data_IF_059170018650
#
_entry.id   IF_059170018650
#
_cell.length_a   1.000
_cell.length_b   1.000
_cell.length_c   1.000
_cell.angle_alpha   90.00
_cell.angle_beta   90.00
_cell.angle_gamma   90.00
#
_symmetry.space_group_name_H-M   'P 1'
#
loop_
_entity.id
_entity.type
_entity.pdbx_description
1 polymer ?
#
# COMPACT_ATOMS: atom_id res chain seq x y z
N UNK A 1 -11.13 1.81 3.97
CA UNK A 1 -9.42 1.49 3.90
C UNK A 1 -9.24 1.40 2.54
N UNK A 2 -8.21 1.87 2.11
CA UNK A 2 -7.60 1.64 1.07
C UNK A 2 -6.21 0.65 0.97
N UNK A 3 -6.47 -0.30 0.19
CA UNK A 3 -5.02 -1.09 0.35
C UNK A 3 -4.08 -1.22 -0.62
N UNK A 4 -3.07 -0.69 -0.16
CA UNK A 4 -1.95 -0.88 -1.89
C UNK A 4 -1.28 -1.54 -1.68
N UNK A 5 -0.85 -2.75 -2.72
CA UNK A 5 0.05 -4.10 -2.54
C UNK A 5 1.07 -3.21 -3.35
N UNK A 6 2.53 -3.34 -3.16
CA UNK A 6 3.65 -2.95 -3.95
C UNK A 6 3.48 -0.95 -3.86
N UNK A 7 3.16 -0.89 -2.75
CA UNK A 7 2.84 0.78 -2.43
C UNK A 7 4.29 1.78 -2.13
N UNK A 8 5.46 0.52 -1.94
CA UNK A 8 6.54 1.33 -1.52
C UNK A 8 7.21 1.29 -2.76
N UNK A 9 6.95 0.62 -3.70
CA UNK A 9 7.42 0.57 -5.41
C UNK A 9 7.16 2.06 -5.95
N UNK A 10 8.11 2.48 -6.86
CA UNK A 10 8.40 3.83 -7.88
C UNK A 10 6.30 4.01 -8.13
N UNK A 11 5.88 3.20 -8.52
CA UNK A 11 4.32 3.35 -9.00
C UNK A 11 3.19 3.54 -8.10
N UNK A 12 3.54 2.33 -7.06
CA UNK A 12 2.45 2.76 -5.71
C UNK A 12 2.88 4.15 -4.79
N UNK A 13 4.11 4.22 -4.86
CA UNK A 13 4.61 5.67 -3.64
C UNK A 13 3.79 6.94 -4.62
N UNK A 14 3.48 7.06 -6.26
CA UNK A 14 3.02 7.81 -6.48
C UNK A 14 1.76 7.51 -6.28
N UNK A 15 0.80 6.68 -6.80
CA UNK A 15 -0.34 6.65 -6.40
C UNK A 15 -0.71 7.05 -4.67
N UNK A 16 -0.09 6.75 -4.01
CA UNK A 16 -0.10 7.24 -2.39
C UNK A 16 -0.18 8.47 -2.55
N UNK A 17 0.73 9.01 -3.30
CA UNK A 17 1.31 10.47 -3.18
C UNK A 17 -0.05 11.14 -3.92
N UNK A 18 -0.61 10.62 -4.70
CA UNK A 18 -2.10 11.27 -5.38
C UNK A 18 -3.36 11.11 -4.52
N UNK A 19 -3.58 10.12 -3.80
CA UNK A 19 -4.35 10.22 -2.71
C UNK A 19 -3.96 10.66 -1.70
N UNK A 20 -2.98 11.41 -0.94
CA UNK A 20 -3.01 12.32 0.13
C UNK A 20 -3.08 13.43 -0.14
N UNK A 21 -3.01 13.88 -1.93
CA UNK A 21 -3.29 14.97 -2.67
C UNK A 21 -4.61 15.58 -2.14
N UNK A 22 -5.82 14.31 -2.46
CA UNK A 22 -6.71 14.31 -2.43
C UNK A 22 -7.62 14.18 -0.82
N UNK A 23 -6.01 13.90 0.14
CA UNK A 23 -6.27 13.83 1.26
C UNK A 23 -7.03 12.83 2.44
N UNK A 24 -6.81 11.56 1.43
CA UNK A 24 -7.38 10.48 1.49
C UNK A 24 -6.06 9.65 2.55
N UNK A 25 -6.00 9.80 3.85
CA UNK A 25 -4.82 9.05 4.65
C UNK A 25 -5.44 7.52 4.59
N UNK A 26 -5.95 6.94 4.92
CA UNK A 26 -6.53 5.59 5.70
C UNK A 26 -6.54 4.64 4.23
N UNK A 27 -4.81 4.54 4.56
CA UNK A 27 -3.99 3.60 3.45
C UNK A 27 -3.73 2.75 4.01
N UNK A 28 -3.73 1.58 3.79
CA UNK A 28 -2.58 -0.01 4.58
C UNK A 28 -1.81 -0.60 3.52
N UNK A 29 -0.63 -0.31 3.12
CA UNK A 29 0.54 -0.26 2.43
C UNK A 29 1.08 -1.94 2.81
N UNK A 30 1.32 -2.68 1.40
CA UNK A 30 1.24 -4.35 1.57
C UNK A 30 3.18 -4.68 0.74
N UNK A 31 3.75 -4.15 1.13
CA UNK A 31 5.72 -4.86 0.30
C UNK A 31 6.37 -5.33 0.98
N UNK A 32 7.20 -5.83 -0.02
CA UNK A 32 8.60 -6.26 0.72
C UNK A 32 9.65 -5.04 0.97
N UNK A 33 9.93 -4.79 2.30
CA UNK A 33 10.08 -3.91 2.95
C UNK A 33 11.55 -3.69 2.53
N UNK A 34 12.74 -2.52 2.40
CA UNK A 34 13.98 -2.97 2.48
C UNK A 34 13.97 -1.21 1.93
N UNK A 35 15.61 -0.44 2.07
CA UNK A 35 15.98 0.70 2.66
C UNK A 35 15.20 1.61 1.14
N UNK A 36 15.47 1.32 0.33
CA UNK A 36 15.07 1.78 -0.78
C UNK A 36 13.54 2.33 -0.88
N UNK A 37 13.01 1.13 -0.63
CA UNK A 37 11.54 1.24 -0.67
C UNK A 37 11.24 2.29 0.27
N UNK A 38 11.09 1.92 1.72
CA UNK A 38 11.29 3.18 2.69
C UNK A 38 11.29 4.16 2.20
N UNK A 39 12.51 4.68 1.49
CA UNK A 39 12.51 5.87 1.36
C UNK A 39 11.66 6.69 -0.03
N UNK A 40 10.75 5.84 -0.58
CA UNK A 40 9.28 6.05 -1.85
C UNK A 40 8.76 6.95 -0.87
N UNK A 41 8.39 6.15 0.27
CA UNK A 41 7.20 6.30 0.78
C UNK A 41 7.51 7.22 2.40
N UNK A 42 8.19 7.45 2.71
CA UNK A 42 8.58 8.28 3.75
C UNK A 42 8.16 9.36 3.58
N UNK A 43 7.48 10.10 3.39
CA UNK A 43 7.58 11.15 3.41
C UNK A 43 5.69 11.27 3.25
N UNK A 44 5.31 10.76 2.84
CA UNK A 44 3.37 10.37 2.45
C UNK A 44 3.29 9.64 3.69
N UNK A 45 1.75 9.64 3.89
CA UNK A 45 0.64 9.60 4.94
C UNK A 45 0.14 8.70 4.60
N UNK A 46 0.08 7.26 5.32
CA UNK A 46 -0.48 6.37 5.28
C UNK A 46 -0.56 5.73 6.91
N UNK A 47 -1.45 4.47 7.25
CA UNK A 47 -1.81 4.41 8.67
C UNK A 47 -0.99 2.99 8.46
N UNK A 48 -0.48 2.57 7.89
CA UNK A 48 0.27 1.32 8.44
C UNK A 48 0.86 0.41 6.88
N UNK A 49 1.99 0.27 7.22
CA UNK A 49 2.77 -0.45 6.22
C UNK A 49 3.37 -2.16 6.86
N UNK A 50 2.98 -3.12 5.93
CA UNK A 50 2.89 -4.63 6.24
C UNK A 50 3.80 -5.05 5.50
N UNK A 51 4.02 -6.47 5.87
CA UNK A 51 4.54 -7.40 5.28
C UNK A 51 3.96 -8.15 4.14
N UNK A 52 4.08 -8.59 2.50
CA UNK A 52 2.98 -8.78 2.12
C UNK A 52 2.39 -10.11 1.99
N UNK A 53 3.54 -10.88 3.40
CA UNK A 53 2.97 -11.84 3.46
C UNK A 53 1.65 -12.05 4.36
N UNK A 54 1.33 -10.84 4.78
CA UNK A 54 0.54 -10.79 5.66
C UNK A 54 -1.05 -9.85 5.07
N UNK A 55 -1.15 -10.39 3.88
CA UNK A 55 -2.13 -9.46 3.74
C UNK A 55 -3.56 -10.31 3.37
N UNK A 56 -2.95 -11.69 3.33
CA UNK A 56 -4.42 -12.74 3.58
C UNK A 56 -5.18 -12.75 4.61
N UNK A 57 -4.30 -12.64 5.59
CA UNK A 57 -4.65 -12.76 7.09
C UNK A 57 -5.44 -11.38 7.49
N UNK A 58 -4.95 -9.93 7.21
CA UNK A 58 -5.29 -8.95 6.98
C UNK A 58 -6.81 -8.77 6.49
N UNK A 59 -7.04 -9.05 5.23
CA UNK A 59 -8.08 -9.21 4.27
C UNK A 59 -9.00 -10.22 5.02
N UNK A 60 -8.79 -11.03 5.69
CA UNK A 60 -9.70 -12.25 6.61
C UNK A 60 -10.27 -10.93 7.76
N UNK A 61 -9.68 -10.33 8.35
CA UNK A 61 -9.99 -9.55 9.58
C UNK A 61 -10.78 -8.59 8.81
N UNK A 62 -10.38 -7.68 8.09
CA UNK A 62 -10.99 -6.41 7.79
C UNK A 62 -11.65 -6.10 6.42
N UNK A 63 -11.74 -7.41 5.98
CA UNK A 63 -12.95 -7.38 4.84
C UNK A 63 -13.96 -6.23 4.43
N UNK A 64 -14.81 -6.17 5.68
CA UNK A 64 -16.12 -5.01 5.35
C UNK A 64 -15.54 -3.93 5.63
N UNK A 65 -14.36 -3.44 5.81
CA UNK A 65 -13.81 -2.14 6.26
C UNK A 65 -12.92 -1.68 4.75
N UNK A 66 -12.67 -2.51 3.96
CA UNK A 66 -11.48 -2.16 2.73
C UNK A 66 -12.51 -2.03 1.60
N UNK A 67 -12.34 -0.73 1.00
CA UNK A 67 -13.24 -0.01 0.18
C UNK A 67 -12.66 -0.14 -1.01
N UNK A 68 -12.13 -0.59 -1.76
CA UNK A 68 -10.69 -0.26 -2.49
C UNK A 68 -9.44 -1.41 -2.36
N UNK A 69 -8.84 -1.76 -3.08
CA UNK A 69 -7.62 -2.94 -3.27
C UNK A 69 -7.04 -2.37 -4.62
N UNK A 70 -5.73 -1.69 -4.45
CA UNK A 70 -4.79 -1.70 -5.71
C UNK A 70 -3.69 -2.73 -5.28
N UNK A 71 -3.91 -3.71 -6.63
CA UNK A 71 -2.99 -4.61 -6.83
C UNK A 71 -1.96 -4.52 -7.41
N UNK A 72 -0.92 -3.44 -6.90
CA UNK A 72 0.66 -3.18 -8.18
C UNK A 72 1.96 -4.35 -7.87
N UNK A 73 1.73 -4.92 -6.76
CA UNK A 73 3.01 -5.67 -6.82
C UNK A 73 2.90 -7.37 -7.40
N UNK A 74 2.00 -7.49 -8.34
CA UNK A 74 1.41 -8.45 -9.34
C UNK A 74 2.20 -8.51 -10.43
N UNK A 75 1.96 -7.37 -11.08
CA UNK A 75 2.25 -6.83 -11.90
C UNK A 75 3.49 -7.33 -12.97
N UNK A 76 4.24 -7.43 -12.23
CA UNK A 76 5.71 -7.55 -12.45
C UNK A 76 6.15 -9.52 -13.52
N UNK A 77 5.18 -10.28 -13.68
CA UNK A 77 5.37 -11.20 -14.44
C UNK A 77 4.72 -11.01 -15.56
N UNK A 78 5.03 -10.68 -15.64
CA UNK A 78 4.77 -11.16 -16.69
C UNK A 78 5.07 -10.66 -17.25
#
# INVERSE_FOLDING_TARGET
MIIVTGGAGFIGSNLIKKLNKKKIKDIVVFDSINKLKKKNIQKLTYKNLYSKNEIFDFLKVNKKKIDVIYHLGACTNT
#
